data_IF_983344291669
#
_entry.id   IF_983344291669
#
_cell.length_a   1.000
_cell.length_b   1.000
_cell.length_c   1.000
_cell.angle_alpha   90.00
_cell.angle_beta   90.00
_cell.angle_gamma   90.00
#
_symmetry.space_group_name_H-M   'P 1'
#
loop_
_entity.id
_entity.type
_entity.pdbx_description
1 polymer ?
#
# COMPACT_ATOMS: atom_id res chain seq x y z
N UNK A 1 -0.73 29.21 -19.43
CA UNK A 1 -0.97 27.51 -18.62
C UNK A 1 -0.68 26.92 -19.03
N UNK A 2 0.07 25.55 -18.89
CA UNK A 2 0.73 24.34 -18.97
C UNK A 2 0.56 23.60 -18.22
N UNK A 3 1.18 22.20 -18.48
CA UNK A 3 1.60 21.73 -17.96
C UNK A 3 2.65 21.57 -17.13
N UNK A 4 2.88 21.42 -15.91
CA UNK A 4 4.53 21.22 -15.00
C UNK A 4 4.54 20.03 -14.40
N UNK A 5 5.43 19.26 -14.92
CA UNK A 5 6.00 17.98 -14.72
C UNK A 5 6.77 17.97 -12.77
N UNK A 6 5.99 17.49 -11.59
CA UNK A 6 6.50 17.69 -10.64
C UNK A 6 6.74 16.69 -10.03
N UNK A 7 6.73 15.74 -10.89
CA UNK A 7 7.37 13.95 -10.60
C UNK A 7 7.14 13.03 -11.17
N UNK A 8 7.31 11.89 -11.04
CA UNK A 8 6.47 10.02 -11.72
C UNK A 8 7.31 9.48 -10.76
N UNK A 9 6.52 8.42 -11.29
CA UNK A 9 6.71 6.84 -10.71
C UNK A 9 6.89 5.83 -11.89
N UNK A 10 8.00 4.95 -11.46
CA UNK A 10 7.84 3.44 -12.54
C UNK A 10 7.23 2.95 -12.17
N UNK A 11 6.44 1.51 -13.39
CA UNK A 11 6.11 0.30 -12.73
C UNK A 11 6.09 -0.48 -13.83
N UNK A 12 7.26 -2.05 -13.51
CA UNK A 12 6.85 -2.79 -14.39
C UNK A 12 5.54 -3.32 -14.62
N UNK A 13 5.69 -3.18 -16.40
CA UNK A 13 4.68 -3.86 -17.24
C UNK A 13 4.24 -5.41 -16.82
N UNK A 14 5.53 -6.14 -16.20
CA UNK A 14 4.92 -7.51 -15.48
C UNK A 14 5.85 -7.74 -14.33
N UNK A 15 5.57 -8.14 -12.68
CA UNK A 15 6.50 -7.96 -11.85
C UNK A 15 6.74 -9.10 -11.13
N UNK A 16 6.87 -10.19 -11.58
CA UNK A 16 7.28 -11.33 -10.10
C UNK A 16 6.99 -11.69 -9.21
N UNK A 17 7.62 -10.02 -8.68
CA UNK A 17 7.36 -9.98 -7.14
C UNK A 17 6.52 -9.10 -6.52
N UNK A 18 5.76 -8.80 -7.41
CA UNK A 18 4.42 -8.03 -7.49
C UNK A 18 4.37 -6.23 -7.40
N UNK A 19 5.61 -6.00 -7.38
CA UNK A 19 6.28 -4.66 -7.16
C UNK A 19 4.97 -3.84 -7.84
N UNK A 20 4.92 -2.99 -7.40
CA UNK A 20 3.42 -1.71 -7.68
C UNK A 20 4.47 -0.65 -8.09
N UNK A 21 5.84 -0.31 -8.02
CA UNK A 21 6.16 0.87 -8.01
C UNK A 21 7.64 0.27 -7.88
N UNK A 22 8.54 0.67 -8.85
CA UNK A 22 9.72 0.76 -9.36
C UNK A 22 10.20 1.57 -8.32
N UNK A 23 10.52 2.58 -9.31
CA UNK A 23 11.48 4.03 -8.84
C UNK A 23 10.09 5.07 -8.48
N UNK A 24 10.28 5.75 -8.08
CA UNK A 24 9.57 7.48 -7.49
C UNK A 24 10.58 8.89 -7.13
N UNK A 25 10.19 9.47 -8.10
CA UNK A 25 11.08 10.81 -7.67
C UNK A 25 9.61 11.41 -7.80
N UNK A 26 10.12 12.89 -6.58
CA UNK A 26 9.45 14.51 -6.65
C UNK A 26 10.52 15.35 -7.24
N UNK A 27 10.38 16.16 -7.89
CA UNK A 27 11.51 16.92 -8.71
C UNK A 27 12.14 17.69 -7.23
N UNK A 28 12.74 18.03 -7.21
CA UNK A 28 13.49 18.76 -6.02
C UNK A 28 12.64 20.63 -5.52
N UNK A 29 11.85 21.05 -6.56
CA UNK A 29 11.57 22.23 -6.60
C UNK A 29 10.15 22.36 -5.98
N UNK A 30 9.57 20.64 -6.14
CA UNK A 30 8.49 20.38 -5.58
C UNK A 30 8.36 19.62 -4.30
N UNK A 31 9.46 19.47 -3.31
CA UNK A 31 9.40 18.52 -2.47
C UNK A 31 8.79 19.02 -1.35
N UNK A 32 8.32 18.12 -0.08
CA UNK A 32 7.53 18.77 1.20
C UNK A 32 6.21 19.22 0.84
N UNK A 33 5.62 19.88 -0.78
CA UNK A 33 4.47 19.67 -0.66
C UNK A 33 2.90 18.33 -1.15
N UNK A 34 3.73 17.37 -1.01
CA UNK A 34 2.70 16.04 -1.00
C UNK A 34 2.95 15.60 -1.92
N UNK A 35 3.65 16.16 -3.16
CA UNK A 35 3.50 15.11 -4.24
C UNK A 35 3.96 13.79 -4.56
N UNK A 36 5.11 13.64 -3.36
CA UNK A 36 5.36 12.29 -3.21
C UNK A 36 4.23 11.69 -2.58
N UNK A 37 3.85 11.90 -1.71
CA UNK A 37 2.74 10.87 -1.09
C UNK A 37 1.47 10.84 -2.01
N UNK A 38 1.22 12.00 -2.85
CA UNK A 38 0.33 11.56 -3.69
C UNK A 38 0.83 10.86 -4.65
N UNK A 39 1.84 10.78 -5.42
CA UNK A 39 2.26 9.21 -6.21
C UNK A 39 2.60 8.19 -5.61
N UNK A 40 2.68 7.97 -4.71
CA UNK A 40 2.05 6.84 -3.49
C UNK A 40 1.04 6.44 -3.76
N UNK A 41 -0.16 6.97 -3.25
CA UNK A 41 -1.21 6.98 -3.28
C UNK A 41 -1.84 6.40 -5.06
N UNK A 42 -1.04 7.32 -6.06
CA UNK A 42 -1.72 6.89 -7.22
C UNK A 42 -1.59 5.62 -7.32
N UNK A 43 -0.06 4.91 -7.30
CA UNK A 43 0.39 4.01 -7.54
C UNK A 43 -0.89 2.79 -6.67
N UNK A 44 -0.59 2.94 -5.38
CA UNK A 44 -2.21 2.05 -4.83
C UNK A 44 -3.47 1.76 -5.75
N UNK A 45 -3.87 3.40 -6.02
CA UNK A 45 -4.65 3.42 -7.18
C UNK A 45 -5.53 2.27 -8.10
N UNK A 46 -3.89 2.54 -8.73
CA UNK A 46 -3.97 1.58 -9.59
C UNK A 46 -3.41 -0.23 -9.32
N UNK A 47 -3.20 -0.17 -7.91
CA UNK A 47 -3.58 -1.24 -7.67
C UNK A 47 -4.88 -1.92 -7.19
N UNK A 48 -5.28 -1.25 -6.84
CA UNK A 48 -7.23 -1.20 -6.74
C UNK A 48 -7.73 -1.56 -8.11
N UNK A 49 -7.52 -0.50 -8.85
CA UNK A 49 -8.39 -0.95 -10.75
C UNK A 49 -7.47 -1.99 -10.79
N UNK A 50 -6.82 -3.01 -10.87
CA UNK A 50 -6.49 -4.19 -10.91
C UNK A 50 -6.64 -4.88 -10.53
N UNK A 51 -7.30 -4.63 -8.97
CA UNK A 51 -7.61 -6.27 -8.30
C UNK A 51 -6.34 -6.73 -7.40
N UNK A 52 -5.29 -6.29 -6.95
CA UNK A 52 -4.06 -6.38 -6.70
C UNK A 52 -3.63 -6.03 -5.30
N UNK A 53 -2.74 -6.87 -4.14
CA UNK A 53 -2.08 -6.41 -3.78
C UNK A 53 -0.59 -6.11 -3.88
N UNK A 54 0.23 -4.99 -3.49
CA UNK A 54 1.36 -4.39 -4.09
C UNK A 54 2.67 -3.86 -2.89
N UNK A 55 3.30 -3.72 -3.35
CA UNK A 55 4.86 -3.43 -2.39
C UNK A 55 5.47 -2.43 -3.24
N UNK A 56 6.29 -1.29 -2.67
CA UNK A 56 7.59 -0.54 -4.20
C UNK A 56 8.55 -1.87 -3.96
N UNK A 57 9.45 -1.69 -5.30
CA UNK A 57 10.73 -2.17 -5.36
C UNK A 57 11.52 -1.89 -3.97
N UNK A 58 12.36 -3.15 -3.38
CA UNK A 58 13.16 -2.77 -2.29
C UNK A 58 14.84 -2.64 -2.99
N UNK A 59 15.67 -2.55 -2.11
CA UNK A 59 15.33 -1.37 -1.18
C UNK A 59 15.19 -0.04 -1.36
N UNK A 60 14.21 0.00 -0.18
CA UNK A 60 14.01 1.87 -0.25
C UNK A 60 14.87 2.63 0.19
N UNK A 61 14.83 3.89 -0.01
CA UNK A 61 15.65 5.64 0.04
C UNK A 61 14.88 5.34 1.97
N UNK A 62 15.94 6.15 2.57
CA UNK A 62 15.76 6.74 4.19
C UNK A 62 13.98 7.21 3.69
N UNK A 63 14.40 8.38 2.86
CA UNK A 63 13.02 9.51 2.45
C UNK A 63 11.70 8.68 1.92
N UNK A 64 12.09 7.82 1.27
CA UNK A 64 11.10 6.57 0.73
C UNK A 64 10.25 6.35 2.21
N UNK A 65 11.48 4.99 2.99
CA UNK A 65 11.16 4.64 3.79
C UNK A 65 9.94 5.66 5.04
N UNK A 66 10.52 6.74 5.10
CA UNK A 66 9.68 7.32 6.16
C UNK A 66 8.36 7.95 5.34
N UNK A 67 8.11 7.91 4.07
CA UNK A 67 6.70 8.35 3.03
C UNK A 67 5.78 7.14 3.36
N UNK A 68 6.43 5.93 2.83
CA UNK A 68 5.73 4.66 2.59
C UNK A 68 5.14 4.69 4.69
N UNK A 69 5.87 4.39 5.39
CA UNK A 69 5.57 4.17 6.77
C UNK A 69 4.29 4.81 7.32
N UNK A 70 4.63 6.31 6.83
CA UNK A 70 3.30 7.22 6.86
C UNK A 70 2.11 7.52 5.83
N UNK A 71 2.27 6.96 5.03
CA UNK A 71 1.20 6.64 4.06
C UNK A 71 0.07 5.29 4.44
N UNK A 72 1.27 4.13 4.72
CA UNK A 72 0.97 2.92 5.20
C UNK A 72 0.10 2.85 6.44
N UNK A 73 0.33 3.71 7.35
CA UNK A 73 -0.21 3.66 9.08
C UNK A 73 -1.69 4.61 8.41
N UNK A 74 -1.42 6.15 7.80
CA UNK A 74 -2.50 6.58 7.64
C UNK A 74 -3.72 5.81 7.08
N UNK A 75 -3.57 5.14 5.69
CA UNK A 75 -4.34 3.97 5.22
C UNK A 75 -4.93 2.92 5.95
N UNK A 76 -3.96 2.41 6.68
CA UNK A 76 -4.51 1.11 7.77
C UNK A 76 -5.80 1.52 8.61
N UNK A 77 -5.10 2.92 9.31
CA UNK A 77 -5.44 3.55 10.41
C UNK A 77 -7.23 3.71 10.31
N UNK A 78 -7.37 4.42 8.91
CA UNK A 78 -8.60 4.71 8.60
C UNK A 78 -9.04 3.77 8.51
N UNK A 79 -8.52 2.19 7.98
CA UNK A 79 -9.48 1.44 7.05
C UNK A 79 -9.96 0.50 8.62
N UNK A 80 -9.01 0.66 10.08
CA UNK A 80 -9.65 0.15 10.85
C UNK A 80 -10.67 1.01 11.79
N UNK A 81 -11.01 2.06 11.84
CA UNK A 81 -11.65 2.95 11.90
C UNK A 81 -12.91 2.11 11.29
N UNK A 82 -13.30 2.57 10.10
CA UNK A 82 -14.32 2.11 9.34
C UNK A 82 -14.62 0.61 9.31
N UNK A 83 -13.84 -0.11 9.71
CA UNK A 83 -14.31 -1.52 9.47
C UNK A 83 -15.39 -2.16 10.85
N UNK A 84 -16.33 -2.24 10.95
CA UNK A 84 -17.73 -2.55 11.10
C UNK A 84 -17.61 -3.68 12.50
N UNK A 85 -16.49 -4.71 11.92
CA UNK A 85 -16.88 -5.75 13.32
C UNK A 85 -15.28 -5.89 14.53
N UNK A 86 -15.53 -6.23 15.63
CA UNK A 86 -14.28 -6.17 16.59
C UNK A 86 -12.99 -6.95 16.13
N UNK A 87 -13.14 -7.79 14.88
CA UNK A 87 -12.00 -8.82 14.74
C UNK A 87 -12.17 -8.73 13.45
N UNK A 88 -10.52 -8.06 12.91
CA UNK A 88 -10.07 -8.13 11.62
C UNK A 88 -8.86 -8.77 11.30
N UNK A 89 -8.79 -9.76 10.16
CA UNK A 89 -7.71 -10.18 9.34
C UNK A 89 -6.67 -9.52 9.00
N UNK A 90 -5.34 -10.00 8.88
CA UNK A 90 -4.24 -9.44 8.25
C UNK A 90 -4.59 -9.40 6.82
N UNK A 91 -4.78 -10.54 6.05
CA UNK A 91 -5.60 -10.59 5.00
C UNK A 91 -6.60 -9.48 4.49
N UNK A 92 -7.94 -9.23 5.60
CA UNK A 92 -8.68 -8.56 4.80
C UNK A 92 -8.31 -7.03 4.88
N UNK A 93 -7.12 -6.72 6.02
CA UNK A 93 -6.97 -5.36 5.73
C UNK A 93 -5.91 -5.15 4.41
N UNK A 94 -5.26 -6.51 4.05
CA UNK A 94 -3.98 -6.33 2.45
C UNK A 94 -5.53 -6.31 1.27
N UNK A 95 -6.17 -7.04 1.52
CA UNK A 95 -7.35 -6.77 0.14
C UNK A 95 -7.99 -5.29 0.67
N UNK A 96 -8.43 -4.55 1.46
CA UNK A 96 -9.24 -3.32 1.70
C UNK A 96 -8.24 -2.58 1.05
N UNK A 97 -6.43 -2.38 1.38
CA UNK A 97 -5.70 -1.31 0.96
C UNK A 97 -5.09 -1.71 -0.51
N UNK A 98 -5.38 -2.88 -0.71
CA UNK A 98 -4.09 -3.20 -1.92
C UNK A 98 -2.24 -3.16 -1.51
N UNK A 99 -1.98 -3.87 -0.10
CA UNK A 99 -1.51 -3.56 0.13
C UNK A 99 -0.63 -5.09 0.76
N UNK A 100 0.59 -5.38 0.41
CA UNK A 100 0.39 -6.85 0.56
C UNK A 100 0.45 -6.73 2.24
N UNK A 101 0.68 -8.33 2.36
CA UNK A 101 0.42 -8.69 3.68
C UNK A 101 1.60 -8.72 4.85
N UNK A 102 2.72 -8.73 4.52
CA UNK A 102 4.14 -8.33 4.73
C UNK A 102 3.95 -6.58 5.17
N UNK A 103 3.97 -5.63 4.79
CA UNK A 103 3.79 -4.50 4.78
C UNK A 103 2.49 -3.98 5.78
N UNK A 104 1.59 -4.74 5.73
CA UNK A 104 0.64 -4.60 6.70
C UNK A 104 0.92 -4.69 8.10
N UNK A 105 1.75 -6.35 8.20
CA UNK A 105 2.26 -6.64 9.61
C UNK A 105 3.41 -6.02 10.11
N UNK A 106 3.82 -5.16 9.03
CA UNK A 106 5.44 -4.37 9.02
C UNK A 106 5.02 -3.24 9.85
N UNK A 107 3.67 -2.38 9.34
CA UNK A 107 3.62 -1.07 9.86
C UNK A 107 2.79 -1.19 10.77
N UNK A 108 1.74 -2.45 11.55
CA UNK A 108 0.89 -2.45 12.98
C UNK A 108 1.86 -2.85 14.25
N UNK A 109 3.01 -3.62 13.38
CA UNK A 109 4.27 -3.36 14.34
C UNK A 109 4.94 -2.07 14.80
N UNK A 110 4.97 -1.51 13.95
CA UNK A 110 5.76 0.04 13.89
C UNK A 110 4.69 0.71 14.59
N UNK A 111 3.50 0.60 14.84
CA UNK A 111 2.38 1.23 15.19
C UNK A 111 2.37 0.94 16.43
N UNK A 112 3.00 -0.44 16.98
CA UNK A 112 2.74 -0.68 18.41
C UNK A 112 1.61 -1.53 18.80
N UNK A 113 0.51 -1.89 17.73
CA UNK A 113 -0.72 -2.44 17.94
C UNK A 113 -0.86 -3.83 17.47
N UNK A 114 -0.39 -4.41 17.33
CA UNK A 114 0.14 -5.67 16.42
C UNK A 114 0.85 -6.94 17.69
N UNK A 115 0.33 -7.58 18.51
CA UNK A 115 1.39 -9.00 18.94
C UNK A 115 1.26 -10.06 18.71
N UNK A 116 2.53 -10.85 18.16
CA UNK A 116 2.49 -12.18 18.21
C UNK A 116 2.31 -13.25 19.54
N UNK A 117 0.86 -13.63 19.85
CA UNK A 117 0.81 -14.48 20.45
C UNK A 117 0.19 -15.93 20.68
N UNK A 118 0.57 -16.77 21.21
CA UNK A 118 0.49 -18.45 20.96
C UNK A 118 0.02 -18.60 19.02
N UNK A 119 1.05 -18.57 18.24
CA UNK A 119 1.00 -18.94 17.16
C UNK A 119 0.08 -17.37 16.24
N UNK A 120 -0.62 -16.74 16.65
CA UNK A 120 -1.56 -15.70 15.85
C UNK A 120 -1.16 -14.52 16.10
N UNK A 121 -1.54 -13.43 15.39
CA UNK A 121 -1.49 -12.30 15.51
C UNK A 121 -2.53 -11.91 16.57
N UNK A 122 -2.19 -10.99 17.35
CA UNK A 122 -3.52 -10.21 18.07
C UNK A 122 -3.40 -8.64 17.79
N UNK A 123 -4.74 -7.88 17.34
CA UNK A 123 -4.62 -6.24 17.04
C UNK A 123 -5.04 -6.03 18.74
N UNK A 124 -4.27 -5.35 19.11
CA UNK A 124 -4.65 -4.51 20.63
C UNK A 124 -4.57 -2.77 20.55
N UNK A 125 -5.84 -2.66 19.72
CA UNK A 125 -6.28 -0.92 18.97
C UNK A 125 -7.26 -0.71 20.45
N UNK A 126 -7.37 -0.12 21.08
CA UNK A 126 -8.44 0.81 22.29
C UNK A 126 -8.92 1.66 21.44
N UNK A 127 -10.44 2.62 21.51
CA UNK A 127 -10.51 3.49 20.61
C UNK A 127 -9.86 5.10 20.63
N UNK A 128 -8.86 4.83 22.11
CA UNK A 128 -8.37 6.08 22.73
C UNK A 128 -6.99 6.01 21.88
N UNK A 129 -6.48 4.63 21.46
CA UNK A 129 -5.34 4.37 21.27
C UNK A 129 -5.63 5.10 19.38
N UNK A 130 -6.38 4.57 19.00
CA UNK A 130 -6.73 4.63 17.49
C UNK A 130 -6.72 6.19 17.33
N UNK A 131 -7.75 7.49 18.01
CA UNK A 131 -8.00 8.16 17.76
C UNK A 131 -6.52 9.26 17.83
N UNK A 132 -5.56 8.86 18.91
CA UNK A 132 -4.07 9.34 18.90
C UNK A 132 -3.54 9.03 17.59
N UNK A 133 -3.48 8.21 17.10
CA UNK A 133 -2.26 7.49 15.93
C UNK A 133 -3.00 8.40 14.55
N UNK A 134 -4.38 8.10 14.56
CA UNK A 134 -5.16 9.06 13.64
C UNK A 134 -5.07 10.57 13.36
N UNK A 135 -4.63 11.05 14.87
CA UNK A 135 -3.78 12.60 14.52
C UNK A 135 -3.02 12.43 14.02
N UNK A 136 -2.00 11.44 14.95
CA UNK A 136 -0.63 11.42 14.79
C UNK A 136 0.04 11.18 12.81
N UNK A 137 -0.70 10.53 12.60
CA UNK A 137 -0.78 10.13 11.25
C UNK A 137 -2.44 10.78 10.08
N UNK A 138 -2.25 11.90 9.92
CA UNK A 138 -3.15 12.23 8.79
C UNK A 138 -3.06 11.97 7.59
N UNK A 139 -4.81 11.67 7.44
CA UNK A 139 -4.50 11.63 5.90
C UNK A 139 -4.47 13.09 5.25
N UNK A 140 -3.02 13.49 3.97
CA UNK A 140 -2.81 14.72 4.01
C UNK A 140 -2.94 14.91 2.26
N UNK A 141 -3.37 15.67 1.77
CA UNK A 141 -3.50 16.55 0.58
C UNK A 141 -2.21 16.64 -0.09
N UNK A 142 -2.17 16.77 -1.12
CA UNK A 142 -3.44 16.07 -2.09
C UNK A 142 -3.48 14.85 -2.15
N UNK A 143 -4.64 14.50 -2.27
CA UNK A 143 -5.25 13.46 -2.22
C UNK A 143 -5.45 12.98 -3.88
N UNK A 144 -5.40 11.18 -4.39
CA UNK A 144 -5.98 10.48 -5.44
C UNK A 144 -7.37 10.32 -5.34
N UNK A 145 -8.05 11.31 -6.37
CA UNK A 145 -9.48 10.25 -6.01
C UNK A 145 -9.62 9.52 -7.46
N UNK A 146 -10.28 8.47 -6.67
CA UNK A 146 -9.96 7.19 -8.13
C UNK A 146 -11.13 7.46 -9.00
N UNK A 147 -12.04 7.96 -8.56
CA UNK A 147 -12.75 8.49 -9.21
C UNK A 147 -12.98 9.07 -10.95
N UNK A 148 -11.53 9.85 -10.63
CA UNK A 148 -11.21 10.27 -11.63
C UNK A 148 -10.35 9.91 -13.08
N UNK A 149 -10.09 8.51 -12.13
CA UNK A 149 -9.12 7.49 -13.00
C UNK A 149 -9.45 7.43 -14.38
N UNK A 150 -9.19 8.26 -15.36
CA UNK A 150 -9.85 7.10 -17.01
C UNK A 150 -8.91 6.25 -17.18
N UNK A 151 -8.72 4.93 -16.80
CA UNK A 151 -7.35 3.71 -16.58
C UNK A 151 -8.09 2.67 -16.73
N UNK A 152 -7.75 1.56 -17.86
CA UNK A 152 -8.23 -0.21 -17.78
C UNK A 152 -6.84 -0.56 -17.44
N UNK A 153 -6.43 -1.83 -16.85
CA UNK A 153 -5.36 -2.06 -16.91
C UNK A 153 -5.41 -2.51 -18.38
N UNK A 154 -3.61 -2.80 -18.83
CA UNK A 154 -3.48 -3.26 -20.41
C UNK A 154 -3.42 -4.84 -20.19
N UNK A 155 -4.49 -5.23 -21.34
CA UNK A 155 -4.25 -6.48 -21.37
C UNK A 155 -2.73 -7.01 -22.30
N UNK A 156 -1.74 -7.64 -21.69
CA UNK A 156 -0.75 -8.12 -22.39
C UNK A 156 -0.99 -9.59 -22.74
N UNK A 157 -0.33 -10.05 -23.63
CA UNK A 157 0.26 -11.25 -23.95
C UNK A 157 0.54 -12.29 -22.75
N UNK A 158 1.87 -11.47 -22.17
CA UNK A 158 2.15 -12.09 -20.99
C UNK A 158 1.64 -11.94 -19.89
N UNK A 159 0.37 -11.09 -19.47
CA UNK A 159 -0.76 -10.89 -18.29
C UNK A 159 -1.67 -12.16 -18.75
N UNK A 160 -2.17 -12.57 -20.00
CA UNK A 160 -2.85 -13.21 -20.10
C UNK A 160 -1.81 -15.08 -20.04
N UNK A 161 -0.60 -14.70 -20.19
CA UNK A 161 -0.01 -16.19 -20.13
C UNK A 161 -0.20 -16.23 -18.37
N UNK A 162 0.23 -15.46 -17.50
CA UNK A 162 0.94 -15.52 -16.09
C UNK A 162 -0.13 -15.00 -15.17
N UNK A 163 -1.49 -14.55 -15.78
CA UNK A 163 -2.32 -14.19 -14.68
C UNK A 163 -3.63 -15.56 -14.11
N UNK A 164 -3.69 -16.79 -14.93
CA UNK A 164 -4.22 -17.47 -14.61
C UNK A 164 -3.65 -17.79 -12.72
N UNK A 165 -2.84 -17.89 -12.20
CA UNK A 165 -2.21 -17.70 -11.03
C UNK A 165 -1.34 -17.24 -10.42
N UNK A 166 -2.06 -15.67 -10.32
CA UNK A 166 -1.39 -14.54 -9.88
C UNK A 166 -1.69 -14.41 -8.92
N UNK A 167 -0.57 -14.88 -7.90
CA UNK A 167 -0.23 -14.99 -6.51
C UNK A 167 -0.82 -13.32 -5.31
N UNK A 168 -0.65 -12.45 -6.14
CA UNK A 168 -1.32 -11.01 -5.85
C UNK A 168 -2.39 -10.55 -5.91
N UNK A 169 -3.13 -11.19 -6.68
CA UNK A 169 -4.70 -11.16 -6.72
C UNK A 169 -5.39 -10.77 -5.86
N UNK A 170 -6.10 -10.28 -5.17
CA UNK A 170 -6.84 -10.25 -4.20
C UNK A 170 -7.93 -11.30 -3.85
N UNK A 171 -8.24 -11.76 -4.85
CA UNK A 171 -8.94 -12.87 -5.38
C UNK A 171 -8.11 -14.30 -4.83
N UNK A 172 -7.12 -14.32 -4.93
CA UNK A 172 -5.77 -15.15 -4.76
C UNK A 172 -5.97 -16.08 -3.39
N UNK A 173 -6.28 -17.44 -3.21
CA UNK A 173 -6.57 -18.49 -1.51
C UNK A 173 -5.15 -18.32 -1.50
N UNK A 174 -3.66 -18.18 -2.00
CA UNK A 174 -2.56 -18.27 -1.52
C UNK A 174 -1.85 -17.29 -1.50
N UNK A 175 -1.31 -16.72 -0.23
CA UNK A 175 -0.55 -15.22 0.23
C UNK A 175 0.82 -15.88 -0.46
N UNK A 176 1.48 -14.75 -1.12
CA UNK A 176 2.73 -14.95 -1.22
C UNK A 176 3.65 -14.87 -0.09
N UNK A 177 3.88 -15.90 0.52
CA UNK A 177 5.02 -16.39 1.38
C UNK A 177 5.98 -16.47 0.48
N UNK A 178 7.08 -15.42 1.01
CA UNK A 178 8.46 -15.30 0.64
C UNK A 178 9.25 -15.88 2.02
N UNK A 179 9.84 -17.25 1.35
CA UNK A 179 11.02 -17.61 2.96
C UNK A 179 11.55 -16.34 3.11
N UNK A 180 10.93 -16.90 4.61
CA UNK A 180 12.50 -16.38 5.41
C UNK A 180 13.67 -17.16 5.52
N UNK A 181 14.45 -16.12 4.93
CA UNK A 181 16.09 -17.03 4.57
C UNK A 181 16.54 -17.18 6.07
N UNK A 182 16.80 -18.17 6.42
CA UNK A 182 17.36 -18.55 7.63
C UNK A 182 18.98 -18.12 7.90
#
# INVERSE_FOLDING_TARGET
>A
WGYNPVGYFSKEKYSETGYNLACILTFPAFLKRGFGRFLIEFSYALSVLEEKVGSPEKPLSDLGLVSYRSFWAARLLRRLRDHPRPTVSVTDLARATSIVAEDVVYTLQYLGVLKYVGGAYILTLLPEILDDLLQKYPEKEPRVNVDKIHWTPPITSELLKFGKDDKYSIHSKKQPAEDIGH
#
